data_IF_243040713405
#
_entry.id   IF_243040713405
#
_cell.length_a   1.000
_cell.length_b   1.000
_cell.length_c   1.000
_cell.angle_alpha   90.00
_cell.angle_beta   90.00
_cell.angle_gamma   90.00
#
_symmetry.space_group_name_H-M   'P 1'
#
loop_
_entity.id
_entity.type
_entity.pdbx_description
1 polymer ?
#
# COMPACT_ATOMS: atom_id res chain seq x y z
N UNK A 1 -15.34 -8.21 3.08
CA UNK A 1 -14.50 -7.60 1.89
C UNK A 1 -12.70 -7.85 2.11
N UNK A 2 -12.56 -7.88 1.09
CA UNK A 2 -10.59 -8.22 0.75
C UNK A 2 -9.95 -7.29 0.73
N UNK A 3 -8.85 -6.28 1.33
CA UNK A 3 -7.82 -6.22 0.93
C UNK A 3 -6.63 -6.64 0.15
N UNK A 4 -6.25 -6.55 -1.39
CA UNK A 4 -5.62 -7.11 -1.99
C UNK A 4 -3.86 -7.06 -1.87
N UNK A 5 -3.27 -7.84 -0.93
CA UNK A 5 -1.64 -7.13 -0.53
C UNK A 5 -0.65 -6.89 -1.89
N UNK A 6 -0.11 -5.88 -1.60
CA UNK A 6 1.06 -5.30 -2.20
C UNK A 6 2.64 -5.40 -1.31
N UNK A 7 3.26 -5.62 -2.05
CA UNK A 7 5.20 -5.32 -1.55
C UNK A 7 5.13 -3.93 -1.76
N UNK A 8 6.05 -3.01 -1.28
CA UNK A 8 7.00 -1.63 -1.10
C UNK A 8 8.11 -2.57 -1.32
N UNK A 9 8.39 -1.63 -2.55
CA UNK A 9 10.22 -1.68 -2.93
C UNK A 9 10.82 -0.85 -1.70
N UNK A 10 12.07 -1.58 -1.97
CA UNK A 10 13.47 -0.22 -0.67
C UNK A 10 12.88 0.48 -1.54
N UNK A 11 13.21 1.97 -0.76
CA UNK A 11 13.36 3.22 -1.73
C UNK A 11 11.79 3.41 -2.05
N UNK A 12 10.78 3.69 -2.35
CA UNK A 12 9.11 3.37 -2.76
C UNK A 12 9.21 4.96 -1.74
N UNK A 13 8.55 5.71 -2.03
CA UNK A 13 8.15 6.62 -1.10
C UNK A 13 6.46 7.32 -2.23
N UNK A 14 5.36 7.21 -1.12
CA UNK A 14 4.45 7.90 -1.13
C UNK A 14 3.11 7.49 -0.29
N UNK A 15 1.73 8.15 -0.58
CA UNK A 15 0.54 7.59 0.21
C UNK A 15 0.18 6.42 0.06
N UNK A 16 0.72 5.41 -0.93
CA UNK A 16 -0.23 4.41 -1.65
C UNK A 16 -1.28 4.12 -1.77
N UNK A 17 -1.91 3.73 -2.46
CA UNK A 17 -2.98 2.79 -2.85
C UNK A 17 -3.11 1.14 -3.24
N UNK A 18 -4.50 1.11 -2.31
CA UNK A 18 -4.48 -0.32 -2.20
C UNK A 18 -5.71 -0.63 -2.37
N UNK A 19 -5.99 -2.10 -3.52
CA UNK A 19 -7.49 -2.15 -4.19
C UNK A 19 -8.17 -2.95 -2.81
N UNK A 20 -9.53 -2.84 -2.16
CA UNK A 20 -10.63 -2.95 -1.68
C UNK A 20 -11.59 -3.93 -2.16
N UNK A 21 -11.53 -5.00 -2.46
CA UNK A 21 -12.73 -5.89 -3.16
C UNK A 21 -13.87 -6.20 -2.31
N UNK A 22 -14.45 -6.29 -2.69
CA UNK A 22 -16.09 -6.45 -1.93
C UNK A 22 -17.09 -7.36 -2.79
N UNK A 23 -17.06 -8.69 -2.01
CA UNK A 23 -17.67 -9.45 -2.89
C UNK A 23 -19.13 -9.55 -2.11
N UNK A 24 -19.32 -9.01 -1.07
CA UNK A 24 -20.76 -8.99 -0.72
C UNK A 24 -22.29 -7.92 -1.21
N UNK A 25 -22.85 -8.46 -1.86
CA UNK A 25 -24.19 -7.39 -3.20
C UNK A 25 -24.00 -6.10 -2.30
N UNK A 26 -24.79 -6.66 -0.75
CA UNK A 26 -24.83 -5.64 0.31
C UNK A 26 -23.85 -4.52 0.46
N UNK A 27 -22.89 -4.88 -0.17
CA UNK A 27 -21.67 -4.11 0.29
C UNK A 27 -21.11 -3.99 2.00
N UNK A 28 -20.56 -2.86 2.31
CA UNK A 28 -20.00 -2.70 3.50
C UNK A 28 -20.26 -1.19 4.12
N UNK A 29 -20.15 -1.33 5.66
CA UNK A 29 -20.26 0.01 5.79
C UNK A 29 -19.08 0.36 6.83
N UNK A 30 -17.83 1.64 6.39
CA UNK A 30 -16.66 1.56 7.07
C UNK A 30 -16.96 2.79 7.78
N UNK A 31 -16.33 3.18 9.24
CA UNK A 31 -16.21 4.66 9.42
C UNK A 31 -15.13 4.97 9.22
N UNK A 32 -14.81 6.04 8.85
CA UNK A 32 -13.65 7.39 8.86
C UNK A 32 -12.26 7.04 9.58
N UNK A 33 -11.59 6.66 8.97
CA UNK A 33 -10.05 6.11 10.13
C UNK A 33 -10.28 5.17 10.34
N UNK A 34 -11.28 3.97 10.30
CA UNK A 34 -10.72 2.77 10.30
C UNK A 34 -10.05 2.23 9.54
N UNK A 35 -8.99 1.50 10.68
CA UNK A 35 -7.68 0.60 10.17
C UNK A 35 -8.27 -0.49 9.28
N UNK A 36 -8.02 -0.40 8.24
CA UNK A 36 -7.98 -1.31 7.14
C UNK A 36 -6.78 -2.27 6.76
N UNK A 37 -5.42 -1.81 6.61
CA UNK A 37 -4.24 -2.39 6.60
C UNK A 37 -3.46 -2.47 7.66
N UNK A 38 -2.58 -3.48 7.46
CA UNK A 38 -1.63 -3.29 8.40
C UNK A 38 0.03 -3.26 7.37
N UNK A 39 0.81 -2.76 7.50
CA UNK A 39 2.11 -3.09 7.47
C UNK A 39 3.04 -4.34 7.99
N UNK A 40 3.72 -4.82 6.96
CA UNK A 40 4.27 -5.84 7.93
C UNK A 40 6.02 -5.26 7.25
N UNK A 41 7.11 -5.03 7.91
CA UNK A 41 8.19 -4.74 8.01
C UNK A 41 9.22 -6.17 7.90
N UNK A 42 9.69 -6.20 6.61
CA UNK A 42 10.99 -6.94 6.42
C UNK A 42 11.95 -6.66 5.91
N UNK A 43 13.26 -7.01 6.93
CA UNK A 43 14.50 -6.49 6.44
C UNK A 43 15.15 -7.03 5.33
N UNK A 44 15.46 -6.06 4.07
CA UNK A 44 16.37 -6.75 2.70
C UNK A 44 17.87 -6.72 3.23
N UNK A 45 18.34 -8.19 2.47
CA UNK A 45 19.89 -8.37 3.00
C UNK A 45 19.81 -7.81 1.43
N UNK A 46 21.84 -7.59 1.62
CA UNK A 46 22.43 -6.72 0.42
C UNK A 46 22.27 -5.33 -0.02
N UNK A 47 22.88 -4.95 -0.77
CA UNK A 47 22.40 -3.90 -1.76
C UNK A 47 21.27 -3.43 -2.45
N UNK A 48 20.38 -2.52 -1.98
CA UNK A 48 19.03 -2.55 -2.81
C UNK A 48 19.30 -1.38 -4.60
N UNK A 49 20.33 -1.16 -4.27
CA UNK A 49 20.90 -0.80 -5.77
C UNK A 49 20.80 0.65 -5.31
N UNK A 50 19.70 1.47 -6.77
CA UNK A 50 19.16 2.96 -6.50
C UNK A 50 17.96 2.99 -5.99
N UNK A 51 17.58 1.59 -5.44
CA UNK A 51 16.12 1.91 -4.90
C UNK A 51 14.81 2.00 -5.64
N UNK A 52 13.49 2.17 -5.12
CA UNK A 52 12.74 2.20 -6.33
C UNK A 52 12.22 3.55 -7.10
N UNK A 53 12.06 3.36 -8.20
CA UNK A 53 12.36 5.08 -9.09
C UNK A 53 11.05 4.34 -10.40
N UNK A 54 10.47 3.36 -10.03
CA UNK A 54 8.86 3.33 -10.68
C UNK A 54 8.36 4.36 -10.63
N UNK A 55 6.81 4.19 -11.65
CA UNK A 55 6.09 5.48 -12.06
C UNK A 55 5.23 5.55 -11.00
N UNK A 56 5.10 5.01 -9.66
CA UNK A 56 4.29 4.91 -8.71
C UNK A 56 4.92 5.93 -7.80
N UNK A 57 6.37 6.18 -7.76
CA UNK A 57 7.04 7.10 -6.91
C UNK A 57 6.42 8.40 -6.57
N UNK A 58 6.27 8.99 -5.45
CA UNK A 58 5.82 10.09 -4.67
C UNK A 58 4.36 10.22 -5.22
N UNK A 59 3.96 9.08 -5.16
CA UNK A 59 2.01 9.33 -5.07
C UNK A 59 1.36 9.64 -4.24
N UNK A 60 0.27 10.61 -4.07
CA UNK A 60 -0.45 11.05 -3.33
C UNK A 60 -0.02 11.51 -1.96
N UNK A 61 1.67 12.20 -2.37
CA UNK A 61 2.10 13.22 -1.47
C UNK A 61 1.47 14.58 -1.82
N UNK A 62 1.12 15.41 -1.09
CA UNK A 62 0.46 16.69 -1.23
C UNK A 62 2.17 17.39 -1.09
N UNK A 63 1.97 18.59 -2.28
CA UNK A 63 3.10 19.25 -2.37
C UNK A 63 3.83 19.99 -1.64
#
# INVERSE_FOLDING_TARGET
>A
ATVETAVWDPGYRGRSYSLLIVYNEEGIRLKRNARLVQLVFIKVMGDTGGGYKGTYQFEGLKQ
#
